data_IF_948744864629
#
_entry.id   IF_948744864629
#
_cell.length_a   1.000
_cell.length_b   1.000
_cell.length_c   1.000
_cell.angle_alpha   90.00
_cell.angle_beta   90.00
_cell.angle_gamma   90.00
#
_symmetry.space_group_name_H-M   'P 1'
#
loop_
_entity.id
_entity.type
_entity.pdbx_description
1 polymer ?
#
# COMPACT_ATOMS: atom_id res chain seq x y z
N UNK A 1 5.02 21.12 -59.75
CA UNK A 1 6.04 21.25 -58.44
C UNK A 1 5.89 20.96 -57.70
N UNK A 2 5.72 19.75 -56.92
CA UNK A 2 5.43 19.23 -55.85
C UNK A 2 6.24 19.34 -54.10
N UNK A 3 5.61 20.61 -53.04
CA UNK A 3 6.69 19.82 -52.33
C UNK A 3 6.30 19.40 -50.85
N UNK A 4 6.70 18.15 -50.91
CA UNK A 4 6.51 17.51 -49.94
C UNK A 4 6.69 17.89 -48.54
N UNK A 5 6.03 17.99 -47.31
CA UNK A 5 6.11 18.40 -46.38
C UNK A 5 6.39 16.75 -45.20
N UNK A 6 7.33 16.44 -45.38
CA UNK A 6 7.46 15.08 -44.92
C UNK A 6 7.99 16.16 -43.40
N UNK A 7 6.95 16.01 -42.51
CA UNK A 7 7.28 16.56 -41.21
C UNK A 7 7.41 15.03 -40.22
N UNK A 8 8.65 14.66 -40.24
CA UNK A 8 9.08 13.50 -39.04
C UNK A 8 8.12 14.27 -37.80
N UNK A 9 7.73 12.65 -37.72
CA UNK A 9 7.10 13.04 -36.17
C UNK A 9 8.23 13.00 -35.01
N UNK A 10 8.59 14.12 -34.50
CA UNK A 10 9.45 14.07 -33.58
C UNK A 10 8.98 13.44 -32.10
N UNK A 11 9.39 12.27 -31.67
CA UNK A 11 8.78 11.86 -30.43
C UNK A 11 9.00 12.69 -29.25
N UNK A 12 7.89 12.90 -28.95
CA UNK A 12 8.24 14.26 -27.82
C UNK A 12 9.04 13.86 -26.88
N UNK A 13 10.01 14.66 -26.37
CA UNK A 13 10.96 14.61 -24.91
C UNK A 13 9.98 14.57 -23.96
N UNK A 14 10.19 13.94 -23.38
CA UNK A 14 9.67 13.67 -21.71
C UNK A 14 8.90 12.36 -21.44
N UNK A 15 8.75 11.49 -22.51
CA UNK A 15 8.43 10.27 -22.19
C UNK A 15 8.32 9.60 -21.25
N UNK A 16 9.71 9.72 -20.65
CA UNK A 16 10.27 8.63 -19.14
C UNK A 16 9.73 9.64 -18.34
N UNK A 17 9.82 10.98 -18.28
CA UNK A 17 8.82 11.46 -16.93
C UNK A 17 7.74 11.54 -16.85
N UNK A 18 7.06 11.44 -17.99
CA UNK A 18 5.59 11.28 -18.13
C UNK A 18 5.17 9.89 -17.40
N UNK A 19 5.79 8.72 -17.79
CA UNK A 19 5.81 7.30 -17.31
C UNK A 19 6.13 7.11 -15.81
N UNK A 20 7.12 8.01 -15.33
CA UNK A 20 7.31 8.28 -14.02
C UNK A 20 6.05 8.62 -13.02
N UNK A 21 5.98 9.89 -13.43
CA UNK A 21 4.71 10.40 -12.84
C UNK A 21 3.61 9.60 -12.73
N UNK A 22 3.32 8.95 -13.72
CA UNK A 22 2.26 8.17 -13.86
C UNK A 22 1.94 6.54 -12.89
N UNK A 23 3.63 6.52 -12.59
CA UNK A 23 3.74 5.75 -11.84
C UNK A 23 3.90 5.89 -9.89
N UNK A 24 4.23 7.25 -9.93
CA UNK A 24 4.47 8.16 -8.79
C UNK A 24 2.78 8.74 -8.08
N UNK A 25 2.33 9.07 -8.79
CA UNK A 25 0.90 9.82 -8.78
C UNK A 25 -0.21 8.90 -7.92
N UNK A 26 -0.34 7.51 -8.14
CA UNK A 26 -0.96 6.63 -7.77
C UNK A 26 -0.57 5.87 -6.16
N UNK A 27 0.63 5.90 -6.51
CA UNK A 27 1.67 5.56 -5.25
C UNK A 27 1.29 6.79 -3.99
N UNK A 28 1.38 7.99 -4.45
CA UNK A 28 0.99 9.33 -3.49
C UNK A 28 0.02 8.88 -2.76
N UNK A 29 -0.97 9.00 -3.92
CA UNK A 29 -2.88 9.43 -3.96
C UNK A 29 -3.50 8.13 -2.61
N UNK A 30 -2.61 6.62 -3.17
CA UNK A 30 -2.73 5.73 -2.20
C UNK A 30 -2.18 5.85 -0.60
N UNK A 31 -1.10 6.50 -0.48
CA UNK A 31 -0.40 7.22 0.60
C UNK A 31 -1.14 7.80 1.62
N UNK A 32 -1.86 8.92 0.88
CA UNK A 32 -2.58 10.05 1.61
C UNK A 32 -3.77 9.47 2.20
N UNK A 33 -4.47 8.66 0.86
CA UNK A 33 -5.71 7.72 1.67
C UNK A 33 -6.07 6.77 2.74
N UNK A 34 -4.42 6.44 2.77
CA UNK A 34 -4.14 5.19 4.33
C UNK A 34 -3.85 5.92 5.42
N UNK A 35 -3.32 6.91 5.41
CA UNK A 35 -2.74 8.00 6.27
C UNK A 35 -4.13 8.79 6.82
N UNK A 36 -4.54 9.35 5.74
CA UNK A 36 -6.15 10.48 6.18
C UNK A 36 -6.79 9.23 6.45
N UNK A 37 -6.97 7.70 6.40
CA UNK A 37 -8.11 6.76 7.21
C UNK A 37 -7.62 6.67 8.43
N UNK A 38 -6.35 6.45 8.77
CA UNK A 38 -5.88 5.86 10.32
C UNK A 38 -5.76 7.39 10.84
N UNK A 39 -5.52 8.77 10.50
CA UNK A 39 -6.08 9.87 11.01
C UNK A 39 -7.55 9.71 11.87
N UNK A 40 -8.13 9.80 11.03
CA UNK A 40 -9.90 9.59 11.32
C UNK A 40 -10.02 8.69 11.98
N UNK A 41 -9.61 7.70 12.21
CA UNK A 41 -9.67 6.20 13.12
C UNK A 41 -9.05 6.72 14.43
N UNK A 42 -8.18 7.77 14.26
CA UNK A 42 -7.47 7.88 15.68
C UNK A 42 -6.20 6.84 15.45
N UNK A 43 -6.03 6.26 14.67
CA UNK A 43 -4.73 4.94 14.68
C UNK A 43 -4.01 5.45 14.47
N UNK A 44 -3.53 5.94 13.73
CA UNK A 44 -1.97 6.61 12.98
C UNK A 44 -1.19 6.92 14.25
N UNK A 45 0.04 6.32 14.11
CA UNK A 45 1.26 6.84 15.12
C UNK A 45 2.09 7.37 14.53
N UNK A 46 2.75 7.44 13.18
CA UNK A 46 3.77 7.80 12.28
C UNK A 46 3.85 7.45 11.09
N UNK A 47 4.28 7.87 10.39
CA UNK A 47 4.82 7.38 8.56
C UNK A 47 6.46 7.33 8.46
N UNK A 48 6.51 6.53 7.58
CA UNK A 48 8.07 6.53 7.10
C UNK A 48 7.99 6.80 5.15
N UNK A 49 8.71 8.02 5.24
CA UNK A 49 8.23 8.49 4.01
C UNK A 49 10.38 8.25 2.73
N UNK A 50 10.40 7.52 2.20
CA UNK A 50 11.76 7.61 1.50
C UNK A 50 12.72 7.05 2.53
N UNK A 51 12.77 6.10 3.50
CA UNK A 51 13.28 5.87 4.40
C UNK A 51 14.71 4.66 3.74
N UNK A 52 15.25 4.83 4.71
CA UNK A 52 16.85 4.39 3.94
C UNK A 52 16.36 3.10 4.16
N UNK A 53 16.98 2.04 3.16
CA UNK A 53 17.11 0.79 2.43
C UNK A 53 17.17 0.03 3.97
N UNK A 54 17.92 0.16 5.05
CA UNK A 54 18.50 -0.48 6.25
C UNK A 54 17.69 -0.65 7.38
N UNK A 55 16.76 0.71 6.97
CA UNK A 55 15.48 0.42 8.10
C UNK A 55 14.35 -0.28 7.45
N UNK A 56 13.80 -0.27 6.01
CA UNK A 56 12.42 -0.63 5.25
C UNK A 56 12.48 -1.49 4.41
N UNK A 57 14.06 -1.58 3.90
CA UNK A 57 14.44 -2.40 2.36
C UNK A 57 13.41 -1.89 1.59
N UNK A 58 12.73 -2.39 0.36
CA UNK A 58 12.59 -1.93 -0.89
C UNK A 58 10.84 -1.82 -0.22
N UNK A 59 10.02 -1.91 1.19
CA UNK A 59 8.79 -1.74 1.36
C UNK A 59 8.85 -0.37 1.68
N UNK A 60 9.36 0.80 1.21
CA UNK A 60 9.61 2.08 1.23
C UNK A 60 8.50 3.23 0.56
N UNK A 61 7.97 2.48 -0.33
CA UNK A 61 6.89 3.00 -1.01
C UNK A 61 5.84 4.14 -0.69
N UNK A 62 5.25 3.31 0.53
CA UNK A 62 4.46 3.76 1.37
C UNK A 62 4.71 2.60 2.79
N UNK A 63 4.82 3.43 3.69
CA UNK A 63 5.17 2.85 5.27
C UNK A 63 4.53 3.98 6.08
N UNK A 64 3.46 2.97 7.03
CA UNK A 64 2.67 3.93 8.19
C UNK A 64 2.55 3.02 8.68
N UNK A 65 2.48 3.57 9.94
CA UNK A 65 2.59 2.65 11.63
C UNK A 65 1.33 3.03 12.38
N UNK A 66 0.49 2.02 12.83
CA UNK A 66 -1.06 2.22 13.84
C UNK A 66 -0.23 1.81 15.41
N UNK A 67 -1.44 1.82 16.08
CA UNK A 67 -1.25 1.54 17.00
C UNK A 67 -1.04 0.22 17.49
N UNK A 68 -1.24 -0.75 16.15
CA UNK A 68 -0.93 -2.11 16.67
C UNK A 68 0.22 -2.93 15.64
N UNK A 69 -0.68 -2.07 14.17
CA UNK A 69 0.10 -2.44 13.31
C UNK A 69 1.04 -1.87 12.23
N UNK A 70 1.98 -2.60 11.72
CA UNK A 70 2.92 -1.83 10.22
C UNK A 70 2.71 -1.64 9.33
N UNK A 71 2.22 -1.34 8.45
CA UNK A 71 2.09 -1.58 6.58
C UNK A 71 2.48 -0.89 5.96
N UNK A 72 3.48 -1.69 5.41
CA UNK A 72 4.49 -1.36 4.75
C UNK A 72 4.18 -2.15 2.68
N UNK A 73 4.63 -1.00 2.06
CA UNK A 73 4.14 -1.76 1.06
C UNK A 73 4.96 -1.61 -0.20
N UNK A 74 5.55 -2.42 -1.32
CA UNK A 74 6.26 -1.97 -2.56
C UNK A 74 5.03 -2.01 -3.43
N UNK A 75 5.07 -1.00 -4.26
CA UNK A 75 4.34 -0.38 -5.40
C UNK A 75 5.17 -0.71 -6.37
N UNK A 76 3.65 -1.44 -7.74
CA UNK A 76 4.91 -1.55 -9.22
C UNK A 76 3.87 -1.36 -9.87
N UNK A 77 3.69 0.31 -10.48
CA UNK A 77 1.90 0.75 -11.55
C UNK A 77 3.31 1.03 -13.01
N UNK A 78 2.09 1.01 -13.51
CA UNK A 78 1.79 1.57 -15.11
C UNK A 78 0.98 1.95 -16.11
N UNK A 79 1.13 2.96 -16.75
CA UNK A 79 0.14 3.39 -17.29
C UNK A 79 -0.39 2.65 -18.93
N UNK A 80 0.39 1.53 -18.95
CA UNK A 80 -0.20 0.76 -20.25
C UNK A 80 -0.48 -0.35 -19.68
N UNK A 81 -1.26 -1.13 -20.35
CA UNK A 81 -1.73 -2.11 -20.50
C UNK A 81 -1.16 -3.60 -20.10
N UNK A 82 -1.03 -4.27 -19.17
CA UNK A 82 0.29 -5.29 -19.31
C UNK A 82 -0.07 -5.75 -18.01
N UNK A 83 0.36 -7.20 -17.81
CA UNK A 83 0.34 -8.59 -16.47
C UNK A 83 1.58 -8.07 -15.94
N UNK A 84 1.42 -8.70 -14.42
CA UNK A 84 2.81 -9.58 -13.58
C UNK A 84 2.75 -11.03 -14.02
N UNK A 85 3.84 -11.46 -13.87
CA UNK A 85 4.56 -12.71 -14.33
C UNK A 85 5.06 -13.30 -13.22
N UNK A 86 4.68 -14.74 -13.13
CA UNK A 86 5.28 -15.52 -11.79
C UNK A 86 6.55 -15.03 -11.73
N UNK A 87 7.83 -15.06 -12.78
CA UNK A 87 9.62 -14.40 -12.80
C UNK A 87 9.36 -13.05 -12.25
N UNK A 88 8.15 -12.15 -12.40
CA UNK A 88 8.01 -11.06 -11.58
C UNK A 88 8.06 -10.65 -10.27
N UNK A 89 7.06 -11.72 -9.82
CA UNK A 89 7.09 -12.12 -8.72
C UNK A 89 8.27 -12.46 -7.37
N UNK A 90 8.50 -13.70 -8.62
CA UNK A 90 10.06 -14.35 -7.98
C UNK A 90 11.34 -13.47 -7.69
N UNK A 91 10.95 -11.99 -8.58
CA UNK A 91 12.37 -11.17 -8.16
C UNK A 91 12.15 -10.03 -7.11
N UNK A 92 10.43 -9.68 -6.47
CA UNK A 92 10.34 -9.11 -5.62
C UNK A 92 10.20 -9.61 -4.54
N UNK A 93 9.63 -10.63 -4.21
CA UNK A 93 8.93 -11.58 -3.33
C UNK A 93 10.17 -11.33 -2.04
N UNK A 94 11.68 -12.08 -2.45
CA UNK A 94 13.22 -11.70 -1.53
C UNK A 94 13.26 -10.32 -0.82
N UNK A 95 12.83 -9.57 -1.76
CA UNK A 95 13.09 -7.67 -1.53
C UNK A 95 12.27 -7.56 -0.36
N UNK A 96 11.19 -7.98 -0.33
CA UNK A 96 9.46 -7.95 -0.07
C UNK A 96 9.97 -8.32 1.83
N UNK A 97 10.61 -10.01 1.80
CA UNK A 97 10.85 -10.48 2.64
C UNK A 97 11.82 -9.91 3.44
N UNK A 98 12.96 -9.44 3.03
CA UNK A 98 14.12 -8.60 3.40
C UNK A 98 13.36 -7.20 4.09
N UNK A 99 12.49 -6.56 3.65
CA UNK A 99 11.66 -5.25 4.37
C UNK A 99 11.00 -5.71 5.31
N UNK A 100 10.54 -7.18 5.28
CA UNK A 100 9.83 -7.63 6.94
C UNK A 100 10.27 -8.03 7.62
N UNK A 101 11.21 -8.87 7.57
CA UNK A 101 12.38 -8.97 8.18
C UNK A 101 12.99 -7.63 9.35
N UNK A 102 13.16 -6.52 8.42
CA UNK A 102 14.01 -5.52 8.96
C UNK A 102 12.77 -4.31 9.73
N UNK A 103 11.28 -4.59 9.12
CA UNK A 103 10.25 -4.07 9.81
C UNK A 103 9.94 -4.16 11.71
N UNK A 104 10.02 -5.94 11.43
CA UNK A 104 9.60 -6.53 12.49
C UNK A 104 11.05 -6.54 13.45
N UNK A 105 12.18 -6.53 13.23
CA UNK A 105 13.00 -5.81 13.97
C UNK A 105 12.76 -4.13 14.83
N UNK A 106 12.46 -3.58 14.03
CA UNK A 106 12.13 -2.09 14.11
C UNK A 106 11.04 -2.12 14.88
N UNK A 107 9.96 -2.85 15.05
CA UNK A 107 8.75 -2.55 15.91
C UNK A 107 8.40 -4.05 16.16
N UNK A 108 9.21 -4.14 17.28
CA UNK A 108 9.18 -5.79 17.82
C UNK A 108 7.41 -6.26 18.67
N UNK A 109 7.21 -5.03 18.66
CA UNK A 109 5.81 -5.03 19.77
C UNK A 109 4.44 -4.90 18.36
N UNK A 110 4.60 -4.80 17.07
CA UNK A 110 4.18 -4.41 16.09
C UNK A 110 3.78 -5.72 15.25
N UNK A 111 2.30 -6.01 14.47
CA UNK A 111 2.16 -7.01 13.32
C UNK A 111 2.90 -6.23 12.14
N UNK A 112 3.74 -6.57 11.79
CA UNK A 112 4.12 -6.01 10.56
C UNK A 112 3.63 -6.91 9.23
N UNK A 113 2.54 -5.83 8.43
CA UNK A 113 1.55 -6.39 6.98
C UNK A 113 2.25 -5.82 5.96
N UNK A 114 3.42 -6.75 5.10
CA UNK A 114 3.75 -6.11 3.52
C UNK A 114 3.02 -6.79 2.67
N UNK A 115 2.81 -5.43 2.24
CA UNK A 115 1.90 -5.39 0.88
C UNK A 115 3.20 -5.48 -0.69
N UNK A 116 2.81 -6.49 -1.90
CA UNK A 116 2.80 -5.61 -3.04
C UNK A 116 1.67 -5.24 -3.81
N UNK A 117 1.74 -4.19 -4.19
CA UNK A 117 0.76 -3.56 -5.18
C UNK A 117 0.62 -3.18 -5.92
N UNK A 118 0.39 -3.41 -7.30
CA UNK A 118 0.13 -3.14 -8.64
C UNK A 118 -1.35 -3.36 -8.99
N UNK A 119 -1.43 -2.16 -10.23
CA UNK A 119 -2.21 -2.14 -11.53
C UNK A 119 -2.66 -3.47 -12.39
N UNK A 120 -1.26 -4.10 -12.18
CA UNK A 120 -1.23 -5.30 -13.60
C UNK A 120 -2.32 -6.19 -12.94
N UNK A 121 -2.60 -6.79 -14.20
CA UNK A 121 -3.41 -8.32 -13.83
C UNK A 121 -2.68 -9.12 -13.35
N UNK A 122 -2.63 -10.55 -13.05
CA UNK A 122 -1.79 -12.05 -13.46
C UNK A 122 -2.06 -12.52 -14.06
N UNK A 123 -1.15 -12.45 -14.87
CA UNK A 123 -1.10 -13.21 -16.45
C UNK A 123 -1.15 -14.62 -16.74
N UNK A 124 -2.69 -14.55 -16.97
CA UNK A 124 -3.33 -16.02 -17.60
C UNK A 124 -2.54 -16.92 -18.48
N UNK A 125 -1.67 -16.15 -19.61
CA UNK A 125 -1.38 -16.32 -20.70
C UNK A 125 0.63 -16.70 -20.04
N UNK A 126 1.35 -16.82 -19.03
CA UNK A 126 2.13 -17.30 -18.46
C UNK A 126 2.91 -18.45 -18.38
N UNK A 127 3.75 -18.87 -18.82
CA UNK A 127 4.72 -20.24 -18.83
C UNK A 127 5.36 -20.60 -17.95
N UNK A 128 5.68 -19.87 -16.85
CA UNK A 128 6.84 -19.63 -16.07
C UNK A 128 6.29 -20.20 -14.89
N UNK A 129 5.05 -20.85 -14.56
CA UNK A 129 4.78 -21.40 -13.31
C UNK A 129 4.55 -23.00 -14.19
N UNK A 130 6.16 -23.55 -13.74
CA UNK A 130 6.12 -25.11 -14.21
C UNK A 130 7.00 -25.98 -13.27
N UNK A 131 6.29 -27.37 -13.35
CA UNK A 131 6.94 -28.60 -12.38
C UNK A 131 8.09 -28.69 -12.51
N UNK A 132 8.77 -29.56 -11.79
CA UNK A 132 10.37 -30.02 -11.86
C UNK A 132 10.83 -30.31 -13.05
N UNK A 133 9.85 -30.89 -13.75
CA UNK A 133 10.45 -31.58 -15.28
C UNK A 133 9.89 -30.21 -16.79
N UNK A 134 9.75 -28.84 -15.77
CA UNK A 134 9.57 -28.13 -16.68
C UNK A 134 8.08 -28.01 -17.69
N UNK A 135 7.21 -28.97 -16.72
CA UNK A 135 6.02 -28.64 -17.90
C UNK A 135 5.24 -27.72 -17.04
N UNK A 136 4.79 -26.93 -18.27
CA UNK A 136 3.18 -25.47 -17.27
C UNK A 136 2.40 -26.91 -16.18
N UNK A 137 2.35 -26.15 -15.29
CA UNK A 137 1.44 -26.85 -14.46
C UNK A 137 -0.11 -25.83 -14.45
N UNK A 138 0.06 -24.41 -14.18
CA UNK A 138 -0.62 -23.51 -14.49
C UNK A 138 -0.49 -22.19 -15.10
N UNK A 139 -1.15 -20.96 -14.82
CA UNK A 139 -0.66 -19.77 -15.05
C UNK A 139 -0.47 -18.64 -13.50
N UNK A 140 -0.23 -17.81 -14.00
CA UNK A 140 0.50 -17.07 -12.69
C UNK A 140 -1.15 -16.76 -12.09
N UNK A 141 -1.90 -16.41 -12.65
CA UNK A 141 -3.66 -15.85 -11.81
C UNK A 141 -3.74 -17.63 -11.27
N UNK A 142 -3.82 -18.30 -11.79
CA UNK A 142 -3.94 -19.72 -11.24
C UNK A 142 -3.03 -20.14 -10.09
N UNK A 143 -2.34 -19.92 -9.89
CA UNK A 143 -0.48 -19.73 -8.80
C UNK A 143 -1.15 -19.16 -7.81
N UNK A 144 -1.65 -17.97 -7.45
CA UNK A 144 -2.63 -16.82 -6.43
C UNK A 144 -3.23 -17.41 -6.47
N UNK A 145 -4.56 -17.84 -6.57
CA UNK A 145 -5.63 -18.36 -5.85
C UNK A 145 -5.32 -19.68 -5.23
N UNK A 146 -4.44 -20.70 -6.20
CA UNK A 146 -4.03 -21.95 -5.31
C UNK A 146 -3.43 -22.27 -4.16
N UNK A 147 -2.23 -20.80 -4.29
CA UNK A 147 -0.97 -21.22 -3.46
C UNK A 147 -1.44 -20.00 -2.73
N UNK A 148 -0.86 -19.36 -2.94
CA UNK A 148 -0.92 -17.33 -2.79
C UNK A 148 -1.51 -17.15 -1.46
N UNK A 149 -3.41 -16.66 -1.97
CA UNK A 149 -4.87 -16.85 -1.25
C UNK A 149 -4.48 -18.30 -0.31
N UNK A 150 -4.25 -19.02 -0.54
CA UNK A 150 -4.11 -20.58 0.53
C UNK A 150 -3.10 -20.32 1.34
N UNK A 151 -1.88 -19.90 1.26
CA UNK A 151 -0.84 -19.88 2.32
C UNK A 151 -1.58 -18.19 3.41
N UNK A 152 -2.08 -17.80 2.57
CA UNK A 152 -2.69 -16.17 3.61
C UNK A 152 -3.64 -17.20 4.76
N UNK A 153 -4.39 -17.77 3.77
CA UNK A 153 -5.94 -18.40 4.50
C UNK A 153 -5.50 -19.53 5.53
N UNK A 154 -4.46 -20.16 5.43
CA UNK A 154 -3.94 -21.43 6.45
C UNK A 154 -4.88 -22.44 5.52
N UNK A 155 -5.04 -22.47 4.33
CA UNK A 155 -5.42 -23.74 3.66
C UNK A 155 -4.81 -24.65 2.54
N UNK A 156 -5.25 -26.04 2.96
CA UNK A 156 -4.55 -26.98 2.12
C UNK A 156 -3.79 -26.53 0.90
N UNK A 157 -3.16 -26.50 0.39
CA UNK A 157 -2.89 -26.80 -1.18
C UNK A 157 -3.02 -27.99 -1.98
N UNK A 158 -3.05 -28.01 -3.12
CA UNK A 158 -3.32 -29.04 -3.87
C UNK A 158 -1.86 -30.03 -4.15
N UNK A 159 -1.61 -31.04 -4.31
CA UNK A 159 -0.71 -31.83 -4.67
C UNK A 159 -0.14 -31.37 -5.88
N UNK A 160 -0.97 -30.90 -6.66
CA UNK A 160 -0.28 -30.54 -7.96
C UNK A 160 0.67 -29.02 -7.98
N UNK A 161 0.37 -28.89 -6.84
CA UNK A 161 1.14 -27.42 -6.43
C UNK A 161 2.74 -27.11 -5.75
N UNK A 162 2.70 -28.62 -5.37
CA UNK A 162 3.97 -29.31 -4.23
C UNK A 162 5.47 -28.67 -4.74
N UNK A 163 5.29 -28.54 -5.99
CA UNK A 163 6.85 -28.25 -6.57
C UNK A 163 7.28 -27.06 -6.80
N UNK A 164 6.36 -26.47 -6.83
CA UNK A 164 6.44 -24.98 -6.92
C UNK A 164 6.57 -24.43 -5.64
N UNK A 165 5.34 -24.79 -4.65
CA UNK A 165 5.99 -24.71 -3.32
C UNK A 165 7.51 -25.08 -2.56
N UNK A 166 8.11 -25.87 -3.51
CA UNK A 166 9.71 -25.71 -2.68
C UNK A 166 10.23 -24.76 -3.70
N UNK A 167 9.98 -24.59 -4.79
CA UNK A 167 10.33 -23.68 -5.45
C UNK A 167 10.10 -21.94 -5.01
N UNK A 168 9.08 -21.43 -4.13
CA UNK A 168 8.64 -20.80 -3.55
C UNK A 168 9.26 -20.62 -2.03
N UNK A 169 9.59 -21.88 -1.35
CA UNK A 169 11.03 -21.88 -0.46
C UNK A 169 12.07 -21.52 -0.21
N UNK A 170 12.51 -21.91 -1.85
CA UNK A 170 13.48 -21.28 -2.33
C UNK A 170 14.12 -20.26 -2.21
N UNK A 171 13.60 -19.56 -3.30
CA UNK A 171 13.17 -18.13 -3.87
C UNK A 171 13.10 -16.99 -2.62
N UNK A 172 11.84 -17.23 -2.10
CA UNK A 172 11.92 -16.51 -0.88
C UNK A 172 12.79 -16.17 0.30
N UNK A 173 13.31 -16.97 0.38
CA UNK A 173 14.67 -17.37 1.53
C UNK A 173 13.79 -17.28 2.80
N UNK A 174 13.02 -17.47 3.05
CA UNK A 174 11.90 -17.27 4.32
C UNK A 174 12.65 -18.78 5.25
N UNK A 175 13.22 -18.37 6.60
CA UNK A 175 13.50 -20.00 6.86
C UNK A 175 12.24 -20.30 7.63
N UNK A 176 12.48 -21.85 7.84
CA UNK A 176 11.22 -22.49 8.31
C UNK A 176 10.53 -22.20 9.50
N UNK A 177 10.93 -21.05 10.72
CA UNK A 177 10.04 -20.72 11.71
C UNK A 177 9.36 -19.51 11.06
N UNK A 178 9.75 -18.55 10.21
CA UNK A 178 8.89 -17.54 9.64
C UNK A 178 7.79 -17.84 8.85
N UNK A 179 7.64 -19.07 7.29
CA UNK A 179 6.90 -19.02 6.67
C UNK A 179 5.50 -18.59 6.98
N UNK A 180 5.11 -19.08 8.12
CA UNK A 180 3.47 -19.29 8.90
C UNK A 180 3.37 -17.52 8.73
N UNK A 181 4.14 -17.16 9.67
CA UNK A 181 3.87 -15.79 9.91
C UNK A 181 4.24 -14.69 8.71
N UNK A 182 5.09 -15.17 8.00
CA UNK A 182 4.89 -14.18 6.70
C UNK A 182 4.12 -14.30 5.65
N UNK A 183 3.76 -15.47 5.84
CA UNK A 183 2.35 -15.55 4.36
C UNK A 183 1.39 -15.30 5.00
N UNK A 184 0.70 -15.54 6.44
CA UNK A 184 -0.62 -15.14 6.63
C UNK A 184 -0.31 -13.78 7.12
N UNK A 185 0.46 -12.30 7.00
CA UNK A 185 0.54 -11.09 7.04
C UNK A 185 1.00 -10.56 5.56
N UNK A 186 1.48 -11.22 4.84
CA UNK A 186 1.86 -10.67 3.58
C UNK A 186 0.55 -10.91 2.65
N UNK A 187 0.06 -9.46 2.10
CA UNK A 187 -0.81 -9.32 1.14
C UNK A 187 -0.33 -8.59 -0.42
N UNK A 188 -0.85 -9.66 -1.24
CA UNK A 188 -0.38 -9.42 -2.39
C UNK A 188 -1.64 -8.63 -3.45
N UNK A 189 -2.32 -7.59 -2.99
CA UNK A 189 -3.00 -6.65 -3.98
C UNK A 189 -2.93 -6.22 -5.48
N UNK A 190 -3.28 -7.63 -6.74
CA UNK A 190 -3.02 -7.00 -7.69
C UNK A 190 -4.49 -6.62 -8.55
N UNK A 191 -4.70 -6.17 -10.14
CA UNK A 191 -5.75 -5.25 -10.27
C UNK A 191 -5.85 -4.18 -10.07
N UNK A 192 -5.17 -3.73 -9.11
CA UNK A 192 -5.51 -2.96 -8.06
C UNK A 192 -5.75 -1.68 -8.94
N UNK A 193 -7.62 -0.41 -8.48
CA UNK A 193 -8.00 0.26 -9.46
C UNK A 193 -7.97 1.55 -8.21
N UNK A 194 -7.01 2.18 -8.21
CA UNK A 194 -6.69 3.39 -7.62
C UNK A 194 -8.32 4.62 -7.12
N UNK A 195 -8.11 5.09 -6.62
CA UNK A 195 -9.64 6.04 -6.31
C UNK A 195 -8.49 7.40 -7.17
N UNK A 196 -9.56 8.18 -7.74
CA UNK A 196 -8.63 9.16 -8.59
C UNK A 196 -9.05 10.47 -7.40
N UNK A 197 -8.23 10.82 -7.39
CA UNK A 197 -8.44 12.36 -6.46
C UNK A 197 -8.40 13.60 -7.63
N UNK A 198 -9.00 13.67 -8.18
CA UNK A 198 -9.03 15.00 -8.88
C UNK A 198 -8.99 16.50 -7.95
N UNK A 199 -8.17 17.10 -8.48
CA UNK A 199 -7.41 18.52 -7.72
C UNK A 199 -8.86 19.32 -8.23
N UNK A 200 -9.55 19.07 -9.54
CA UNK A 200 -11.20 20.14 -9.59
C UNK A 200 -12.06 19.50 -8.46
N UNK A 201 -12.11 18.60 -8.11
CA UNK A 201 -13.00 18.64 -6.88
C UNK A 201 -12.49 18.98 -5.23
N UNK A 202 -11.71 20.05 -5.27
CA UNK A 202 -10.53 20.12 -4.27
C UNK A 202 -11.85 21.19 -3.04
N UNK A 203 -12.64 21.97 -4.08
CA UNK A 203 -13.42 22.86 -3.01
C UNK A 203 -14.97 22.07 -3.02
N UNK A 204 -15.02 20.98 -3.28
CA UNK A 204 -16.42 20.41 -3.27
C UNK A 204 -16.58 19.23 -1.95
N UNK A 205 -15.39 18.91 -1.76
CA UNK A 205 -15.09 17.91 -1.50
C UNK A 205 -13.65 18.26 0.44
N UNK A 206 -13.97 18.35 1.66
CA UNK A 206 -13.15 18.46 2.61
C UNK A 206 -12.35 17.06 2.45
N UNK A 207 -12.50 16.06 1.90
CA UNK A 207 -12.58 14.51 1.90
C UNK A 207 -11.21 14.92 1.25
N UNK A 208 -11.48 15.20 0.04
CA UNK A 208 -10.52 15.49 -1.32
C UNK A 208 -9.14 16.12 -1.34
N UNK A 209 -9.81 17.62 -0.59
CA UNK A 209 -8.83 18.78 -0.25
C UNK A 209 -7.95 18.15 0.76
N UNK A 210 -8.14 17.90 1.98
CA UNK A 210 -7.52 16.70 2.92
C UNK A 210 -6.42 15.84 2.16
N UNK A 211 -6.79 14.86 1.65
CA UNK A 211 -5.78 14.09 0.63
C UNK A 211 -5.28 14.76 -0.52
N UNK A 212 -5.76 15.89 -1.09
CA UNK A 212 -4.13 16.29 -2.17
C UNK A 212 -3.34 17.40 -0.44
N UNK A 213 -3.71 17.82 0.15
CA UNK A 213 -2.86 18.74 1.07
C UNK A 213 -2.50 17.42 1.88
N UNK A 214 -2.60 16.21 1.70
CA UNK A 214 -1.59 15.31 2.82
C UNK A 214 -0.86 14.66 1.67
N UNK A 215 -1.02 14.72 0.52
CA UNK A 215 -0.26 14.29 -0.69
C UNK A 215 1.23 14.88 -0.98
N UNK A 216 0.40 16.45 -0.95
CA UNK A 216 1.68 17.41 -0.95
C UNK A 216 2.46 17.29 -0.23
N UNK A 217 2.37 17.10 1.08
CA UNK A 217 2.77 17.30 2.59
C UNK A 217 4.31 16.18 2.38
N UNK A 218 3.53 14.59 1.92
CA UNK A 218 4.31 13.93 1.45
C UNK A 218 5.43 13.84 0.84
N UNK A 219 5.08 14.06 -0.46
CA UNK A 219 6.21 14.79 -1.41
C UNK A 219 7.13 15.75 -1.21
N UNK A 220 6.51 16.79 -0.27
CA UNK A 220 7.63 17.82 0.18
C UNK A 220 8.40 16.95 1.39
N UNK A 221 8.39 15.95 1.99
CA UNK A 221 9.37 15.33 3.04
C UNK A 221 9.82 14.28 2.12
N UNK A 222 9.69 13.76 0.96
CA UNK A 222 10.48 13.09 -0.01
C UNK A 222 11.30 14.25 -0.62
N UNK A 223 11.32 14.86 -1.02
CA UNK A 223 11.95 16.22 -1.58
C UNK A 223 12.81 16.89 -0.77
N UNK A 224 12.71 17.01 0.55
CA UNK A 224 13.28 17.65 1.61
C UNK A 224 15.07 17.44 1.74
N UNK A 225 15.72 18.56 1.51
CA UNK A 225 16.98 18.42 1.58
C UNK A 225 17.79 17.45 3.00
N UNK A 226 16.55 18.39 3.80
CA UNK A 226 16.85 17.72 5.16
C UNK A 226 16.66 15.93 5.65
N UNK A 227 15.91 15.63 4.88
CA UNK A 227 15.96 14.07 4.65
C UNK A 227 15.02 13.72 5.80
N UNK A 228 14.05 14.43 6.11
CA UNK A 228 12.72 14.29 7.55
C UNK A 228 12.02 12.95 6.67
N UNK A 229 12.66 11.71 6.72
CA UNK A 229 12.00 10.44 6.66
C UNK A 229 10.84 10.04 7.55
N UNK A 230 10.71 10.63 9.31
CA UNK A 230 9.58 10.31 9.67
C UNK A 230 8.98 10.99 9.96
N UNK A 231 7.65 11.07 10.17
CA UNK A 231 6.45 12.12 11.19
C UNK A 231 5.40 11.64 11.79
N UNK A 232 5.47 12.15 12.79
CA UNK A 232 4.56 11.32 13.95
C UNK A 232 3.35 11.80 13.49
N UNK A 233 2.12 11.21 13.58
CA UNK A 233 0.74 11.88 13.89
C UNK A 233 0.12 13.18 13.81
N UNK A 234 1.33 13.70 15.42
CA UNK A 234 0.95 14.48 15.78
C UNK A 234 1.92 15.89 14.70
N UNK A 235 2.85 15.89 14.55
CA UNK A 235 3.45 16.58 13.11
C UNK A 235 2.92 16.72 12.25
N UNK A 236 2.85 15.54 11.44
CA UNK A 236 1.39 15.89 10.54
C UNK A 236 0.17 16.85 10.73
N UNK A 237 -0.33 16.73 11.95
CA UNK A 237 -1.60 17.26 11.81
C UNK A 237 -1.27 18.57 12.73
N UNK A 238 0.03 19.44 13.14
CA UNK A 238 0.34 20.49 13.53
C UNK A 238 0.51 21.09 12.03
N UNK A 239 1.17 20.46 10.76
CA UNK A 239 1.85 20.98 9.65
C UNK A 239 0.64 21.07 8.60
N UNK A 240 -0.32 20.56 9.10
CA UNK A 240 -1.44 20.74 8.32
C UNK A 240 -2.54 21.65 9.04
N UNK A 241 -2.28 22.10 9.78
CA UNK A 241 -3.40 23.14 10.99
C UNK A 241 -4.71 21.97 10.98
N UNK A 242 -4.64 20.53 11.51
CA UNK A 242 -5.71 20.25 11.73
C UNK A 242 -6.37 19.46 12.95
N UNK A 243 -5.11 19.74 14.02
CA UNK A 243 -5.14 19.46 15.46
C UNK A 243 -6.58 19.58 16.03
N UNK A 244 -7.37 21.12 15.67
CA UNK A 244 -8.34 21.53 15.99
C UNK A 244 -9.71 20.47 15.27
N UNK A 245 -9.82 19.90 14.68
CA UNK A 245 -10.65 19.67 13.41
C UNK A 245 -10.77 17.92 13.71
N UNK A 246 -9.77 17.15 14.60
CA UNK A 246 -9.85 15.87 15.38
C UNK A 246 -9.87 15.86 16.35
N UNK A 247 -9.23 17.14 17.43
CA UNK A 247 -9.76 17.08 19.26
C UNK A 247 -11.72 17.18 18.88
N UNK A 248 -12.12 16.39 19.68
CA UNK A 248 -13.18 16.45 19.54
C UNK A 248 -13.79 17.86 20.41
N UNK A 249 -14.32 18.80 19.55
CA UNK A 249 -14.81 20.18 20.13
C UNK A 249 -15.96 20.07 21.30
N UNK A 250 -16.72 18.81 21.08
CA UNK A 250 -18.13 18.67 21.41
C UNK A 250 -18.33 17.50 22.05
N UNK A 251 -17.99 17.12 23.24
CA UNK A 251 -18.26 16.06 23.68
C UNK A 251 -20.06 16.11 23.78
N UNK A 252 -20.91 15.37 23.65
CA UNK A 252 -22.31 15.31 23.42
C UNK A 252 -22.91 14.84 25.65
N UNK A 253 -21.28 14.94 26.05
CA UNK A 253 -21.63 14.71 27.77
C UNK A 253 -22.37 16.59 27.54
N UNK A 254 -23.84 16.34 27.71
CA UNK A 254 -24.43 16.98 28.55
C UNK A 254 -23.68 16.40 30.35
N UNK A 255 -24.01 17.41 30.71
CA UNK A 255 -23.23 17.44 32.42
C UNK A 255 -24.69 17.74 32.49
N UNK A 256 -25.69 17.01 32.86
CA UNK A 256 -26.99 16.54 33.41
C UNK A 256 -26.86 16.85 34.68
N UNK A 257 -26.89 17.98 34.95
CA UNK A 257 -26.95 17.68 36.89
C UNK A 257 -28.14 16.89 37.07
N UNK A 258 -28.09 16.61 38.25
CA UNK A 258 -29.60 15.79 39.40
C UNK A 258 -30.67 16.96 39.61
N UNK A 259 -29.88 18.19 39.52
CA UNK A 259 -30.79 19.11 39.64
C UNK A 259 -31.57 19.50 38.45
N UNK A 260 -31.27 18.88 36.92
CA UNK A 260 -31.63 19.40 35.90
C UNK A 260 -32.72 18.80 35.38
N UNK A 261 -32.69 17.50 36.17
CA UNK A 261 -33.30 16.05 35.30
C UNK A 261 -34.72 15.91 35.98
N UNK A 262 -35.79 16.46 35.10
CA UNK A 262 -37.18 16.07 35.22
C UNK A 262 -37.42 14.63 34.71
N UNK A 263 -37.80 13.78 35.56
CA UNK A 263 -38.04 12.46 34.44
C UNK A 263 -39.79 12.38 34.12
N UNK A 264 -40.16 11.96 32.82
CA UNK A 264 -41.13 11.62 31.97
C UNK A 264 -42.19 11.23 32.84
N UNK A 265 -43.26 11.69 33.51
CA UNK A 265 -43.80 11.21 34.35
C UNK A 265 -45.05 10.33 33.87
N UNK A 266 -45.42 10.98 32.30
CA UNK A 266 -46.59 10.55 31.12
C UNK A 266 -45.94 8.95 30.73
N UNK A 267 -44.81 8.42 31.29
CA UNK A 267 -45.06 7.25 30.78
C UNK A 267 -44.79 5.82 32.03
N UNK A 268 -45.68 6.41 32.91
CA UNK A 268 -46.06 5.57 34.36
C UNK A 268 -47.56 5.35 34.23
N UNK A 269 -48.33 5.01 33.03
CA UNK A 269 -49.32 4.43 32.94
C UNK A 269 -49.85 3.07 32.50
#
# INVERSE_FOLDING_TARGET
>A
MTRNHNQSMAVPHGTGERAAMGGYLPQYDEFARRVYACIIEGSLEEIRVADAEENVGKLDDICYITTSEVHAYQVKWTNVESTITFLDFKKLLPEIVVGWRKLKQLYSDKKVIPYLLTNKECSLQDKSVQDATGKKIGSFSEYVIHVIDRLHNELAIEGKWKSVILELESFSKLAPEEWKDFWTSFVFKHNYKYEDIDVSYKHGSQRTSDLIDLNRMIQQMVASPQRHVIASAQEILNKLGWVDRIKTKYNHNLLVTSSSYEPNTSALV
#
